data_IF_613804029792
#
_entry.id   IF_613804029792
#
_cell.length_a   1.000
_cell.length_b   1.000
_cell.length_c   1.000
_cell.angle_alpha   90.00
_cell.angle_beta   90.00
_cell.angle_gamma   90.00
#
_symmetry.space_group_name_H-M   'P 1'
#
loop_
_entity.id
_entity.type
_entity.pdbx_description
1 polymer ?
#
# COMPACT_ATOMS: atom_id res chain seq x y z
N UNK A 1 2.64 3.05 -20.46
CA UNK A 1 3.78 3.73 -19.56
C UNK A 1 3.91 2.48 -18.11
N UNK A 2 5.14 2.17 -18.29
CA UNK A 2 5.45 1.24 -17.29
C UNK A 2 4.59 1.86 -15.71
N UNK A 3 4.04 0.45 -14.85
CA UNK A 3 3.55 0.64 -13.73
C UNK A 3 4.80 0.97 -12.66
N UNK A 4 5.30 2.41 -12.98
CA UNK A 4 6.24 2.63 -11.55
C UNK A 4 5.63 2.44 -10.30
N UNK A 5 5.74 1.66 -9.70
CA UNK A 5 5.06 1.61 -8.39
C UNK A 5 7.10 2.15 -7.64
N UNK A 6 6.44 2.94 -6.62
CA UNK A 6 7.35 3.74 -5.70
C UNK A 6 7.11 3.26 -4.39
N UNK A 7 7.75 2.93 -3.78
CA UNK A 7 7.36 2.27 -1.99
C UNK A 7 7.82 3.36 -1.14
N UNK A 8 6.67 3.80 -0.17
CA UNK A 8 6.57 5.12 0.26
C UNK A 8 7.07 5.08 1.52
N UNK A 9 6.25 3.37 2.38
CA UNK A 9 6.75 3.66 3.34
C UNK A 9 6.81 1.83 3.71
N UNK A 10 7.43 1.66 4.64
CA UNK A 10 7.62 0.46 5.38
C UNK A 10 7.52 0.27 7.10
N UNK A 11 6.65 -1.09 7.82
CA UNK A 11 5.94 -0.84 9.08
C UNK A 11 5.83 -2.39 9.38
N UNK A 12 5.83 -2.94 10.45
CA UNK A 12 5.48 -4.25 11.16
C UNK A 12 4.68 -3.85 11.68
N UNK A 13 3.36 -4.88 11.77
CA UNK A 13 2.15 -5.27 12.48
C UNK A 13 1.79 -6.85 12.54
N UNK A 14 1.23 -7.24 14.04
CA UNK A 14 1.09 -8.35 14.35
C UNK A 14 2.12 -9.53 13.75
N UNK A 15 3.27 -8.94 13.56
CA UNK A 15 4.43 -10.27 13.29
C UNK A 15 4.62 -10.20 11.71
N UNK A 16 3.91 -9.24 10.99
CA UNK A 16 3.90 -9.37 9.25
C UNK A 16 4.83 -7.85 9.35
N UNK A 17 5.48 -7.78 8.22
CA UNK A 17 6.26 -6.84 7.63
C UNK A 17 5.06 -6.42 6.55
N UNK A 18 4.73 -4.79 6.17
CA UNK A 18 4.05 -4.43 4.87
C UNK A 18 5.00 -3.63 4.60
N UNK A 19 4.99 -3.11 3.04
CA UNK A 19 5.58 -2.20 2.37
C UNK A 19 4.01 -1.65 1.31
N UNK A 20 4.07 0.09 2.09
CA UNK A 20 3.05 0.40 0.61
C UNK A 20 4.11 1.00 0.01
N UNK A 21 3.55 0.77 -1.69
CA UNK A 21 3.90 1.14 -3.05
C UNK A 21 2.72 2.25 -3.41
N UNK A 22 3.31 3.14 -3.93
CA UNK A 22 2.09 4.16 -4.81
C UNK A 22 2.31 4.37 -6.23
N UNK A 23 1.65 4.22 -7.31
CA UNK A 23 1.84 4.77 -8.57
C UNK A 23 1.26 6.15 -9.09
N UNK A 24 1.73 6.65 -10.08
CA UNK A 24 1.78 7.80 -10.33
C UNK A 24 -0.09 8.01 -10.38
N UNK A 25 -1.28 7.41 -11.12
CA UNK A 25 -2.24 7.62 -10.78
C UNK A 25 -2.93 7.26 -9.92
N UNK A 26 -2.29 7.04 -8.63
CA UNK A 26 -3.19 7.21 -6.98
C UNK A 26 -3.07 5.59 -6.78
N UNK A 27 -3.24 4.92 -7.28
CA UNK A 27 -3.49 3.09 -7.10
C UNK A 27 -2.22 2.78 -5.93
N UNK A 28 -2.53 2.31 -4.95
CA UNK A 28 -2.45 1.69 -3.60
C UNK A 28 -1.93 0.67 -3.83
N UNK A 29 -0.40 -0.03 -3.61
CA UNK A 29 -0.03 -1.44 -3.56
C UNK A 29 0.51 -2.00 -2.59
N UNK A 30 0.50 -3.20 -2.12
CA UNK A 30 0.34 -3.74 -0.83
C UNK A 30 1.30 -4.76 -0.67
N UNK A 31 2.25 -4.80 -0.14
CA UNK A 31 3.24 -6.06 -0.09
C UNK A 31 3.14 -6.39 1.53
N UNK A 32 3.24 -7.77 1.51
CA UNK A 32 2.88 -8.74 2.86
C UNK A 32 4.69 -9.57 2.62
N UNK A 33 5.04 -9.73 3.85
CA UNK A 33 6.18 -9.53 4.13
C UNK A 33 7.28 -10.19 3.20
N UNK A 34 7.83 -10.88 2.50
CA UNK A 34 8.87 -11.17 1.04
C UNK A 34 8.02 -11.44 0.01
N UNK A 35 6.44 -11.46 0.12
CA UNK A 35 5.80 -11.58 -1.14
C UNK A 35 5.97 -10.88 -1.94
N UNK A 36 6.05 -11.84 -3.31
CA UNK A 36 6.05 -11.07 -4.77
C UNK A 36 4.67 -10.53 -5.22
N UNK A 37 3.67 -10.79 -4.68
CA UNK A 37 2.37 -10.37 -4.94
C UNK A 37 1.91 -9.30 -4.46
N UNK A 38 1.68 -8.32 -5.08
CA UNK A 38 0.96 -6.91 -4.38
C UNK A 38 -0.83 -7.06 -4.45
N UNK A 39 -0.98 -6.27 -3.06
CA UNK A 39 -2.35 -6.05 -3.29
C UNK A 39 -2.72 -4.93 -3.17
N UNK A 40 -4.14 -4.44 -4.43
CA UNK A 40 -4.36 -3.30 -4.90
C UNK A 40 -5.33 -2.78 -3.57
N UNK A 41 -5.13 -1.68 -3.58
CA UNK A 41 -6.05 -0.64 -2.44
C UNK A 41 -6.40 0.85 -2.80
N UNK A 42 -7.38 1.61 -2.05
CA UNK A 42 -7.63 2.45 -2.19
C UNK A 42 -7.07 3.01 -0.57
N UNK A 43 -6.31 4.36 -1.28
CA UNK A 43 -6.29 5.34 0.22
C UNK A 43 -7.48 6.09 0.95
N UNK A 44 -7.28 6.42 1.55
CA UNK A 44 -8.41 6.90 2.84
C UNK A 44 -7.43 7.24 3.66
N UNK A 45 -7.76 8.89 4.40
CA UNK A 45 -7.71 8.85 5.38
C UNK A 45 -7.08 8.12 6.44
N UNK A 46 -6.07 7.69 7.17
CA UNK A 46 -5.66 6.73 7.91
C UNK A 46 -5.68 4.83 7.70
N UNK A 47 -6.16 4.58 6.51
CA UNK A 47 -6.26 3.50 6.25
C UNK A 47 -6.67 3.28 4.59
N UNK A 48 -6.14 1.60 4.08
CA UNK A 48 -6.32 1.46 2.60
C UNK A 48 -7.25 0.49 2.95
N UNK A 49 -8.08 0.72 2.21
CA UNK A 49 -8.77 -0.12 1.52
C UNK A 49 -8.94 -1.25 0.38
N UNK A 50 -8.90 -2.57 1.20
CA UNK A 50 -8.25 -3.52 0.26
C UNK A 50 -9.65 -4.35 -0.46
N UNK A 51 -10.19 -3.93 -1.79
CA UNK A 51 -11.64 -4.63 -2.02
C UNK A 51 -11.76 -6.16 -2.21
N UNK A 52 -10.33 -7.01 -2.93
CA UNK A 52 -10.46 -8.03 -2.85
C UNK A 52 -9.65 -8.85 -1.57
N UNK A 53 -9.70 -8.29 -0.38
CA UNK A 53 -8.97 -8.83 0.69
C UNK A 53 -7.53 -8.87 0.56
N UNK A 54 -7.05 -8.93 1.59
CA UNK A 54 -5.81 -8.95 1.88
C UNK A 54 -6.05 -10.54 3.28
N UNK A 55 -5.41 -11.60 2.88
CA UNK A 55 -5.11 -12.68 3.74
C UNK A 55 -4.36 -12.59 4.53
N UNK A 56 -4.41 -12.73 5.88
CA UNK A 56 -3.01 -12.73 6.95
C UNK A 56 -3.17 -13.64 7.67
N UNK A 57 -2.83 -14.51 8.28
CA UNK A 57 -3.27 -15.76 9.18
C UNK A 57 -4.57 -16.50 8.55
N UNK A 58 -4.82 -16.54 8.06
CA UNK A 58 -5.77 -17.22 7.29
C UNK A 58 -7.34 -16.42 7.64
N UNK A 59 -7.13 -15.07 7.97
CA UNK A 59 -8.06 -13.99 7.85
C UNK A 59 -8.07 -13.13 6.80
N UNK A 60 -9.30 -12.87 5.94
CA UNK A 60 -9.80 -11.78 5.13
C UNK A 60 -9.47 -10.78 5.53
N UNK A 61 -8.59 -9.40 5.79
CA UNK A 61 -8.70 -8.29 6.16
C UNK A 61 -9.10 -7.38 4.72
N UNK A 62 -9.97 -6.31 5.38
CA UNK A 62 -10.52 -5.47 4.13
C UNK A 62 -9.88 -3.81 4.19
N UNK A 63 -9.55 -4.13 5.30
CA UNK A 63 -9.02 -2.63 5.48
C UNK A 63 -7.69 -2.58 6.45
N UNK A 64 -6.62 -2.21 5.95
CA UNK A 64 -5.50 -1.80 6.72
C UNK A 64 -5.61 -0.50 7.30
N UNK A 65 -5.20 -0.63 8.75
CA UNK A 65 -5.00 1.28 9.03
C UNK A 65 -3.73 1.32 8.89
N UNK A 66 -3.62 2.68 8.47
CA UNK A 66 -1.69 3.22 8.20
C UNK A 66 -1.78 4.89 9.07
N UNK A 67 -0.53 4.79 9.60
CA UNK A 67 -0.01 6.38 9.79
C UNK A 67 1.11 7.22 8.52
N UNK A 68 1.19 6.56 7.45
CA UNK A 68 1.78 7.09 6.45
C UNK A 68 0.98 8.20 5.42
N UNK A 69 -0.02 8.48 5.65
CA UNK A 69 -0.71 9.49 4.77
C UNK A 69 -0.03 10.37 4.03
N UNK A 70 0.94 11.14 4.60
CA UNK A 70 1.36 11.88 4.08
C UNK A 70 3.06 11.59 3.35
N UNK A 71 3.36 10.00 3.20
CA UNK A 71 4.13 9.69 2.30
C UNK A 71 3.41 9.54 1.39
N UNK A 72 2.43 8.65 1.27
CA UNK A 72 1.28 8.02 -0.25
C UNK A 72 1.00 9.74 -0.78
N UNK A 73 0.75 10.69 0.11
CA UNK A 73 0.27 12.37 -1.04
C UNK A 73 1.32 12.45 -1.33
N UNK A 74 3.20 12.45 -0.96
CA UNK A 74 4.22 13.54 -1.59
C UNK A 74 5.00 12.04 -2.45
N UNK A 75 4.50 10.75 -2.46
CA UNK A 75 5.00 9.71 -3.77
C UNK A 75 4.47 9.73 -4.49
N UNK A 76 2.92 10.33 -4.43
CA UNK A 76 2.03 10.07 -5.49
C UNK A 76 2.02 11.62 -6.17
N UNK A 77 2.66 12.85 -5.93
CA UNK A 77 2.99 13.95 -6.21
C UNK A 77 4.48 13.95 -6.79
N UNK A 78 5.07 13.13 -6.13
CA UNK A 78 6.76 13.12 -6.96
C UNK A 78 6.22 12.25 -8.37
N UNK A 79 5.75 11.14 -8.25
CA UNK A 79 5.48 10.22 -9.31
C UNK A 79 4.61 11.10 -10.86
N UNK A 80 3.98 12.18 -10.56
CA UNK A 80 3.61 13.30 -11.12
C UNK A 80 4.13 14.28 -11.72
N UNK A 81 5.22 14.37 -11.42
CA UNK A 81 6.58 15.22 -12.14
C UNK A 81 7.44 14.77 -12.67
N UNK A 82 7.54 13.01 -13.01
CA UNK A 82 8.68 12.82 -13.82
C UNK A 82 7.58 12.66 -15.03
#
# INVERSE_FOLDING_TARGET
>A
MNDEVKIVNEFDRDGHHFKIGVSADGQVSIYLDNGTKAYHGYHFPSMIQIPKGLEIDGKMILQLPIDCDAAIDQGIRELKQK
#
